data_IF_276024406782
#
_entry.id   IF_276024406782
#
_cell.length_a   1.000
_cell.length_b   1.000
_cell.length_c   1.000
_cell.angle_alpha   90.00
_cell.angle_beta   90.00
_cell.angle_gamma   90.00
#
_symmetry.space_group_name_H-M   'P 1'
#
loop_
_entity.id
_entity.type
_entity.pdbx_description
1 polymer ?
#
# COMPACT_ATOMS: atom_id res chain seq x y z
N UNK A 1 15.09 -7.56 0.43
CA UNK A 1 16.33 -7.05 1.11
C UNK A 1 15.80 -7.43 2.75
N UNK A 2 14.68 -6.58 3.16
CA UNK A 2 13.87 -7.03 3.91
C UNK A 2 13.27 -8.05 5.20
N UNK A 3 12.81 -9.10 4.10
CA UNK A 3 12.63 -10.78 3.94
C UNK A 3 13.61 -11.22 4.33
N UNK A 4 14.88 -10.49 3.76
CA UNK A 4 15.92 -11.50 3.67
C UNK A 4 17.00 -11.56 4.90
N UNK A 5 17.10 -10.17 5.11
CA UNK A 5 18.06 -9.77 6.54
C UNK A 5 17.08 -10.42 7.78
N UNK A 6 15.69 -10.47 7.67
CA UNK A 6 14.79 -10.54 8.72
C UNK A 6 15.46 -12.12 9.71
N UNK A 7 15.24 -11.80 10.95
CA UNK A 7 15.27 -12.83 11.98
C UNK A 7 14.79 -14.16 11.92
N UNK A 8 15.26 -15.36 12.11
CA UNK A 8 14.19 -16.45 11.94
C UNK A 8 13.04 -16.19 13.06
N UNK A 9 11.42 -16.70 11.81
CA UNK A 9 10.86 -16.67 12.84
C UNK A 9 9.76 -15.15 13.23
N UNK A 10 10.40 -13.86 12.62
CA UNK A 10 9.76 -12.89 12.62
C UNK A 10 9.72 -12.15 11.51
N UNK A 11 10.15 -12.61 10.06
CA UNK A 11 9.89 -12.57 8.65
C UNK A 11 8.66 -11.82 8.06
N UNK A 12 7.69 -11.88 8.64
CA UNK A 12 6.23 -11.55 8.47
C UNK A 12 6.54 -10.09 8.97
N UNK A 13 6.87 -9.88 10.35
CA UNK A 13 7.12 -8.62 10.96
C UNK A 13 8.03 -7.28 9.76
N UNK A 14 9.94 -8.05 10.00
CA UNK A 14 10.04 -7.17 8.69
C UNK A 14 9.48 -7.42 7.75
N UNK A 15 8.83 -8.19 6.85
CA UNK A 15 8.46 -7.56 5.51
C UNK A 15 7.53 -6.87 5.43
N UNK A 16 6.64 -6.42 6.77
CA UNK A 16 5.47 -5.69 7.27
C UNK A 16 5.63 -3.67 6.50
N UNK A 17 6.97 -3.52 6.99
CA UNK A 17 7.89 -2.38 6.80
C UNK A 17 7.86 -1.85 5.36
N UNK A 18 7.57 -3.13 4.73
CA UNK A 18 7.78 -2.79 2.91
C UNK A 18 5.78 -1.66 3.17
N UNK A 19 5.41 -2.39 3.27
CA UNK A 19 3.79 -1.30 3.26
C UNK A 19 4.09 -0.17 4.47
N UNK A 20 4.51 -0.35 5.06
CA UNK A 20 4.67 1.29 6.60
C UNK A 20 5.29 2.20 5.33
N UNK A 21 7.12 1.93 4.47
CA UNK A 21 7.00 2.75 3.76
C UNK A 21 6.35 3.27 2.44
N UNK A 22 5.65 2.25 1.97
CA UNK A 22 4.53 2.20 0.91
C UNK A 22 3.47 3.49 0.82
N UNK A 23 2.85 2.90 2.21
CA UNK A 23 1.86 3.86 2.61
C UNK A 23 2.53 5.85 3.40
N UNK A 24 3.70 5.34 3.99
CA UNK A 24 4.03 6.62 4.24
C UNK A 24 4.52 7.43 3.28
N UNK A 25 5.20 7.02 2.12
CA UNK A 25 5.02 7.38 1.07
C UNK A 25 3.60 8.67 0.40
N UNK A 26 3.15 7.16 0.40
CA UNK A 26 1.48 7.76 -0.13
C UNK A 26 1.06 8.72 0.46
N UNK A 27 1.06 9.19 2.14
CA UNK A 27 1.12 10.28 2.84
C UNK A 27 1.90 11.42 3.04
N UNK A 28 3.16 11.08 2.51
CA UNK A 28 3.91 11.98 2.59
C UNK A 28 3.17 13.03 0.76
N UNK A 29 3.03 12.20 0.18
CA UNK A 29 2.82 12.87 -1.38
C UNK A 29 1.64 13.71 -0.92
N UNK A 30 0.46 12.98 -0.15
CA UNK A 30 -0.70 13.80 0.28
C UNK A 30 -0.55 15.07 0.82
N UNK A 31 -0.02 14.96 2.42
CA UNK A 31 0.46 15.99 3.10
C UNK A 31 1.25 16.96 2.31
N UNK A 32 2.07 17.20 1.22
CA UNK A 32 2.32 18.30 0.48
C UNK A 32 1.63 18.51 -0.43
N UNK A 33 0.45 17.95 -1.17
CA UNK A 33 -0.50 18.73 -1.64
C UNK A 33 -1.10 19.44 -0.76
N UNK A 34 -1.77 19.04 0.54
CA UNK A 34 -2.46 19.94 1.40
C UNK A 34 -1.59 20.88 1.71
N UNK A 35 -0.14 20.73 1.84
CA UNK A 35 0.27 22.23 2.60
C UNK A 35 0.12 23.32 1.04
N UNK A 36 0.77 22.84 -0.14
CA UNK A 36 0.54 23.27 -1.23
C UNK A 36 -0.84 24.20 -1.56
N UNK A 37 -2.22 23.37 -0.89
CA UNK A 37 -3.57 24.27 -1.31
C UNK A 37 -3.65 25.37 -0.36
N UNK A 38 -2.61 25.38 1.37
CA UNK A 38 -2.86 26.00 2.08
C UNK A 38 -2.03 27.62 1.42
N UNK A 39 -1.01 27.36 0.91
CA UNK A 39 -0.02 28.49 0.39
C UNK A 39 -0.44 28.77 -1.33
N UNK A 40 -1.09 28.10 -2.17
CA UNK A 40 -1.36 28.68 -3.35
C UNK A 40 -2.43 28.69 -3.21
N UNK A 41 -2.59 29.54 -4.64
CA UNK A 41 -4.51 30.01 -4.92
C UNK A 41 -4.41 28.75 -6.35
N UNK A 42 -5.85 28.60 -6.17
CA UNK A 42 -5.80 27.74 -7.16
C UNK A 42 -5.71 27.58 -8.52
N UNK A 43 -5.30 28.52 -8.87
CA UNK A 43 -4.70 29.14 -10.19
C UNK A 43 -3.59 28.87 -10.21
N UNK A 44 -2.52 29.00 -9.47
CA UNK A 44 -0.69 28.98 -9.27
C UNK A 44 -0.77 27.17 -9.30
N UNK A 45 -1.95 26.52 -8.16
CA UNK A 45 -1.61 25.38 -8.49
C UNK A 45 -2.12 24.17 -9.39
N UNK A 46 -2.39 24.91 -10.28
CA UNK A 46 -2.85 24.06 -11.34
C UNK A 46 -1.84 24.72 -12.34
N UNK A 47 -1.75 25.86 -12.68
CA UNK A 47 -0.58 26.61 -13.62
C UNK A 47 0.91 25.90 -13.68
N UNK A 48 1.28 25.72 -12.53
CA UNK A 48 2.89 25.35 -11.96
C UNK A 48 2.95 24.25 -11.14
N UNK A 49 2.32 24.49 -9.47
CA UNK A 49 2.02 24.00 -8.18
C UNK A 49 2.32 22.62 -8.15
N UNK A 50 1.55 22.10 -9.03
CA UNK A 50 1.49 20.37 -9.55
C UNK A 50 2.67 19.99 -9.90
N UNK A 51 3.22 20.60 -10.30
CA UNK A 51 5.05 20.24 -10.50
C UNK A 51 5.75 20.14 -9.46
N UNK A 52 5.91 20.77 -8.15
CA UNK A 52 6.39 20.61 -7.06
C UNK A 52 6.62 19.58 -6.03
N UNK A 53 5.34 18.43 -6.18
CA UNK A 53 5.39 17.31 -5.67
C UNK A 53 6.45 16.04 -6.50
N UNK A 54 5.85 16.60 -8.12
CA UNK A 54 7.19 15.76 -8.70
C UNK A 54 8.58 16.26 -8.95
N UNK A 55 8.96 17.35 -8.59
CA UNK A 55 10.05 17.45 -8.45
C UNK A 55 10.78 17.20 -7.01
N UNK A 56 9.87 17.32 -5.83
CA UNK A 56 10.18 16.54 -4.44
C UNK A 56 10.29 15.10 -4.86
N UNK A 57 10.07 14.68 -5.74
CA UNK A 57 9.67 12.83 -5.68
C UNK A 57 10.83 12.21 -6.19
N UNK A 58 11.61 13.82 -7.62
CA UNK A 58 12.49 13.31 -8.14
C UNK A 58 13.71 13.30 -7.34
N UNK A 59 13.92 14.23 -6.32
CA UNK A 59 14.69 14.42 -5.39
C UNK A 59 15.04 13.47 -4.78
N UNK A 60 13.98 12.54 -3.89
CA UNK A 60 13.79 11.83 -3.07
C UNK A 60 14.38 10.14 -3.60
N UNK A 61 14.03 10.72 -5.14
CA UNK A 61 14.29 9.12 -6.11
C UNK A 61 15.87 9.00 -6.41
N UNK A 62 16.93 9.99 -6.42
CA UNK A 62 17.82 10.37 -6.24
C UNK A 62 18.22 9.73 -5.13
N UNK A 63 18.07 10.77 -4.04
CA UNK A 63 18.56 9.84 -2.94
C UNK A 63 18.14 8.93 -2.52
N UNK A 64 16.99 7.90 -2.96
CA UNK A 64 17.16 6.55 -3.19
C UNK A 64 18.23 5.75 -3.33
N UNK A 65 18.31 6.12 -4.69
CA UNK A 65 19.59 5.51 -5.69
C UNK A 65 21.28 5.77 -5.26
N UNK A 66 21.38 6.65 -4.53
CA UNK A 66 22.53 6.94 -3.63
C UNK A 66 21.96 5.98 -2.45
N UNK A 67 21.61 6.02 -2.13
CA UNK A 67 21.51 4.94 -0.84
C UNK A 67 21.65 4.00 -0.93
N UNK A 68 20.66 3.28 -1.89
CA UNK A 68 21.06 1.67 -2.60
C UNK A 68 22.12 1.66 -3.27
N UNK A 69 23.33 2.55 -3.58
CA UNK A 69 24.44 2.12 -3.67
C UNK A 69 25.26 1.81 -2.80
N UNK A 70 24.82 1.85 -1.88
CA UNK A 70 25.81 1.47 -0.05
C UNK A 70 25.50 0.36 0.47
N UNK A 71 24.16 0.42 -0.13
CA UNK A 71 23.55 -1.22 0.50
C UNK A 71 24.44 -2.59 -0.42
N UNK A 72 24.54 -3.90 0.34
CA UNK A 72 25.15 -4.81 0.26
C UNK A 72 24.55 -5.63 -0.40
N UNK A 73 24.48 -6.50 -1.57
CA UNK A 73 23.90 -7.52 -2.10
C UNK A 73 23.85 -8.15 -1.06
N UNK A 74 22.12 -8.63 -1.24
CA UNK A 74 21.60 -10.21 -0.06
C UNK A 74 21.80 -10.89 -0.88
N UNK A 75 21.31 -10.98 -2.41
CA UNK A 75 21.13 -11.99 -3.01
C UNK A 75 22.41 -13.27 -2.93
N UNK A 76 21.96 -14.75 -2.78
CA UNK A 76 22.53 -15.43 -2.70
C UNK A 76 23.32 -15.69 -4.23
N UNK A 77 25.13 -15.81 -4.39
CA UNK A 77 25.45 -16.09 -5.23
C UNK A 77 25.03 -17.20 -5.63
N UNK A 78 24.58 -18.53 -5.09
CA UNK A 78 23.82 -19.52 -5.47
C UNK A 78 22.79 -19.72 -6.48
N UNK A 79 21.73 -18.42 -6.27
CA UNK A 79 20.69 -18.46 -6.63
C UNK A 79 21.44 -17.32 -7.90
N UNK A 80 22.03 -16.80 -8.16
CA UNK A 80 22.56 -16.00 -9.33
C UNK A 80 23.02 -17.12 -10.22
N UNK A 81 23.88 -18.25 -9.58
CA UNK A 81 24.69 -18.82 -10.78
C UNK A 81 23.63 -20.28 -11.44
N UNK A 82 22.52 -19.97 -11.23
CA UNK A 82 21.61 -20.81 -11.54
C UNK A 82 20.95 -20.26 -13.48
N UNK A 83 21.43 -20.56 -14.33
CA UNK A 83 21.75 -20.45 -15.75
C UNK A 83 20.02 -19.70 -16.15
N UNK A 84 18.92 -20.26 -15.13
CA UNK A 84 17.63 -20.24 -15.65
C UNK A 84 17.12 -18.87 -14.57
N UNK A 85 17.77 -18.81 -13.84
CA UNK A 85 17.12 -17.22 -12.38
C UNK A 85 17.24 -16.50 -13.37
N UNK A 86 15.69 -15.47 -13.26
CA UNK A 86 15.39 -14.50 -14.48
C UNK A 86 14.68 -14.73 -16.02
N UNK A 87 14.98 -15.66 -16.01
CA UNK A 87 14.44 -16.23 -17.48
C UNK A 87 13.01 -16.35 -17.80
N UNK A 88 12.24 -16.50 -18.82
CA UNK A 88 10.97 -17.04 -19.61
C UNK A 88 10.93 -19.02 -19.41
N UNK A 89 11.91 -19.25 -19.48
CA UNK A 89 11.84 -20.61 -19.61
C UNK A 89 11.20 -21.34 -17.92
N UNK A 90 12.47 -20.39 -16.86
CA UNK A 90 12.45 -21.12 -15.70
C UNK A 90 10.86 -20.53 -15.33
N UNK A 91 10.32 -19.44 -15.85
CA UNK A 91 9.06 -18.99 -14.92
C UNK A 91 7.72 -19.72 -16.03
N UNK A 92 7.87 -20.36 -16.66
CA UNK A 92 7.09 -21.29 -17.29
C UNK A 92 7.54 -23.10 -16.70
N UNK A 93 8.64 -23.01 -16.71
CA UNK A 93 8.86 -24.42 -15.88
C UNK A 93 8.16 -24.85 -14.49
N UNK A 94 7.73 -23.51 -13.76
CA UNK A 94 7.08 -22.88 -12.60
C UNK A 94 5.83 -22.54 -12.78
N UNK A 95 4.97 -22.63 -13.63
CA UNK A 95 3.85 -22.30 -13.93
C UNK A 95 2.75 -22.01 -13.06
N UNK A 96 2.62 -23.38 -11.98
CA UNK A 96 1.98 -23.40 -11.21
C UNK A 96 2.18 -22.59 -9.94
N UNK A 97 3.24 -22.05 -9.44
CA UNK A 97 3.57 -21.16 -9.04
C UNK A 97 3.74 -19.80 -9.30
N UNK A 98 4.17 -19.70 -10.58
CA UNK A 98 3.95 -18.00 -11.04
C UNK A 98 2.80 -17.55 -11.23
N UNK A 99 1.70 -18.64 -11.74
CA UNK A 99 -0.28 -18.28 -11.34
C UNK A 99 -0.68 -18.00 -10.23
N UNK A 100 -0.20 -18.77 -8.87
CA UNK A 100 -0.31 -18.34 -7.99
C UNK A 100 0.08 -17.00 -7.26
N UNK A 101 1.16 -16.67 -7.69
CA UNK A 101 1.69 -15.46 -7.06
C UNK A 101 1.16 -14.46 -7.66
N UNK A 102 0.71 -14.62 -8.80
CA UNK A 102 0.04 -13.72 -10.03
C UNK A 102 -1.14 -13.63 -9.57
N UNK A 103 -1.67 -14.62 -8.93
CA UNK A 103 -3.23 -14.50 -8.76
C UNK A 103 -3.49 -13.81 -7.06
N UNK A 104 -2.74 -13.90 -6.24
CA UNK A 104 -2.42 -13.10 -5.21
C UNK A 104 -2.39 -11.58 -4.97
N UNK A 105 -1.08 -11.61 -5.50
CA UNK A 105 -0.68 -10.37 -6.29
C UNK A 105 -1.75 -9.06 -6.98
N UNK A 106 -2.30 -10.08 -7.78
CA UNK A 106 -3.22 -9.15 -8.66
C UNK A 106 -4.71 -9.06 -7.72
N UNK A 107 -4.94 -9.30 -6.69
CA UNK A 107 -6.33 -9.81 -6.16
C UNK A 107 -5.85 -8.80 -4.98
N UNK A 108 -4.29 -8.90 -3.91
CA UNK A 108 -3.93 -7.78 -3.06
C UNK A 108 -4.11 -6.50 -3.50
N UNK A 109 -3.34 -6.22 -4.53
CA UNK A 109 -3.48 -5.06 -5.57
C UNK A 109 -4.60 -4.35 -5.61
N UNK A 110 -5.38 -4.82 -6.58
CA UNK A 110 -6.70 -4.48 -6.52
C UNK A 110 -7.21 -4.20 -4.99
N UNK A 111 -7.66 -5.15 -3.79
CA UNK A 111 -7.92 -4.52 -2.77
C UNK A 111 -7.22 -3.35 -1.81
N UNK A 112 -6.26 -3.23 -1.90
CA UNK A 112 -5.10 -2.23 -1.79
C UNK A 112 -5.75 -1.05 -2.14
N UNK A 113 -5.88 -0.91 -4.11
CA UNK A 113 -6.05 0.43 -4.27
C UNK A 113 -7.57 0.95 -4.45
N UNK A 114 -8.30 -0.24 -4.22
CA UNK A 114 -9.55 0.25 -3.99
C UNK A 114 -9.79 0.73 -2.90
N UNK A 115 -9.48 0.51 -1.90
CA UNK A 115 -9.37 0.96 -0.19
C UNK A 115 -8.83 2.23 0.04
N UNK A 116 -7.43 1.90 -0.74
CA UNK A 116 -6.57 3.46 -0.36
C UNK A 116 -6.88 4.57 -1.30
N UNK A 117 -7.19 4.15 -2.57
CA UNK A 117 -6.83 5.03 -3.61
C UNK A 117 -8.41 5.32 -4.49
N UNK A 118 -9.33 4.51 -4.50
CA UNK A 118 -10.34 4.86 -4.94
C UNK A 118 -11.57 5.08 -4.15
N UNK A 119 -11.21 4.69 -2.40
CA UNK A 119 -12.24 4.98 -1.86
C UNK A 119 -12.34 6.61 -1.08
N UNK A 120 -11.08 7.28 -1.56
CA UNK A 120 -12.03 8.69 -1.75
C UNK A 120 -12.59 9.43 -2.43
N UNK A 121 -12.35 8.62 -4.04
CA UNK A 121 -13.32 8.90 -5.25
C UNK A 121 -14.99 8.85 -4.99
N UNK A 122 -14.63 7.37 -4.05
CA UNK A 122 -16.05 6.87 -3.56
C UNK A 122 -17.12 7.63 -2.59
N UNK A 123 -16.29 8.01 -1.53
CA UNK A 123 -16.68 8.88 -0.75
C UNK A 123 -17.09 10.38 -1.08
N UNK A 124 -16.48 11.10 -2.04
CA UNK A 124 -17.34 12.03 -2.65
C UNK A 124 -18.27 11.64 -3.83
N UNK A 125 -17.90 10.67 -4.73
CA UNK A 125 -18.97 10.77 -5.70
C UNK A 125 -20.36 9.63 -5.24
N UNK A 126 -20.02 8.73 -4.21
CA UNK A 126 -21.06 8.08 -4.16
C UNK A 126 -21.65 8.11 -2.85
N UNK A 127 -21.14 9.02 -1.59
CA UNK A 127 -21.60 8.85 -0.19
C UNK A 127 -21.73 10.45 -0.35
N UNK A 128 -21.52 11.54 -0.87
CA UNK A 128 -22.22 12.71 -1.38
C UNK A 128 -21.03 13.47 -0.28
N UNK A 129 -19.83 13.07 0.18
CA UNK A 129 -18.80 13.99 1.27
C UNK A 129 -18.54 15.10 0.31
N UNK A 130 -18.41 15.84 1.32
CA UNK A 130 -17.17 17.05 0.99
C UNK A 130 -15.45 16.38 0.95
N UNK A 131 -14.77 17.15 -0.79
CA UNK A 131 -14.07 16.73 -1.09
C UNK A 131 -12.90 16.63 0.13
N UNK A 132 -13.03 18.25 0.97
CA UNK A 132 -11.78 17.97 2.17
C UNK A 132 -12.26 16.91 3.21
N UNK A 133 -13.24 16.62 3.62
CA UNK A 133 -14.10 15.32 4.53
C UNK A 133 -13.13 14.61 4.29
N UNK A 134 -13.63 13.99 2.75
CA UNK A 134 -13.10 12.61 2.13
C UNK A 134 -11.65 12.38 2.41
N UNK A 135 -10.80 13.55 2.49
CA UNK A 135 -9.28 13.68 2.60
C UNK A 135 -8.82 13.30 3.64
N UNK A 136 -9.64 14.50 4.36
CA UNK A 136 -9.64 13.78 6.26
C UNK A 136 -9.42 12.42 6.78
N UNK A 137 -10.77 11.84 6.08
CA UNK A 137 -11.29 10.67 6.61
C UNK A 137 -9.95 9.27 6.02
N UNK A 138 -9.55 9.62 4.67
CA UNK A 138 -8.74 9.00 3.68
C UNK A 138 -6.95 9.34 4.85
N UNK A 139 -6.82 10.28 5.07
CA UNK A 139 -5.66 10.59 5.65
C UNK A 139 -5.29 9.74 7.00
N UNK A 140 -6.29 9.98 7.67
CA UNK A 140 -6.77 9.36 9.45
C UNK A 140 -6.47 7.60 8.92
N UNK A 141 -7.41 7.31 8.06
CA UNK A 141 -7.62 5.92 8.03
C UNK A 141 -6.20 5.24 7.26
N UNK A 142 -5.67 6.04 6.36
CA UNK A 142 -3.94 5.34 5.70
C UNK A 142 -2.90 5.50 6.89
N UNK A 143 -3.13 6.62 8.16
CA UNK A 143 -2.05 6.65 9.23
C UNK A 143 -2.18 4.93 9.73
N UNK A 144 -3.89 5.01 10.84
CA UNK A 144 -4.00 3.62 11.33
C UNK A 144 -3.38 2.51 10.61
N UNK A 145 -4.16 2.85 9.23
CA UNK A 145 -3.38 1.39 8.33
C UNK A 145 -2.00 1.31 8.44
N UNK A 146 -1.02 2.15 8.36
CA UNK A 146 0.34 1.80 7.80
C UNK A 146 0.80 1.58 9.51
N UNK A 147 0.27 2.22 10.65
CA UNK A 147 0.69 1.93 12.45
C UNK A 147 0.16 -0.07 12.46
N UNK A 148 -1.00 -0.13 11.91
CA UNK A 148 -1.24 -1.61 12.14
C UNK A 148 -0.50 -2.33 11.55
N UNK A 149 0.36 -2.42 10.13
CA UNK A 149 0.87 -3.30 9.23
C UNK A 149 1.99 -3.93 10.22
N UNK A 150 2.93 -3.52 10.81
CA UNK A 150 3.67 -4.57 11.60
C UNK A 150 2.98 -5.22 12.62
N UNK A 151 1.78 -4.94 13.34
CA UNK A 151 1.15 -5.86 13.98
C UNK A 151 0.36 -7.33 13.23
N UNK A 152 0.05 -7.15 11.86
CA UNK A 152 -0.31 -8.31 11.08
C UNK A 152 0.75 -8.59 10.91
N UNK A 153 1.95 -8.02 10.19
CA UNK A 153 3.05 -8.84 10.22
C UNK A 153 3.34 -9.73 11.34
N UNK A 154 3.56 -9.27 12.42
CA UNK A 154 3.76 -10.43 13.52
C UNK A 154 2.91 -11.67 14.01
N UNK A 155 1.62 -10.92 13.12
CA UNK A 155 0.41 -11.86 13.65
C UNK A 155 0.98 -13.46 12.75
N UNK A 156 0.95 -12.91 11.47
CA UNK A 156 0.85 -13.74 10.78
C UNK A 156 2.37 -14.48 10.92
N UNK A 157 3.31 -13.84 11.20
CA UNK A 157 4.55 -15.03 11.76
C UNK A 157 4.31 -16.67 13.08
N UNK A 158 3.03 -15.30 13.58
CA UNK A 158 2.32 -16.38 14.81
C UNK A 158 1.57 -17.72 14.48
N UNK A 159 0.59 -17.02 13.48
CA UNK A 159 -0.54 -17.87 12.95
C UNK A 159 0.01 -19.06 12.05
N UNK A 160 0.69 -18.52 11.52
CA UNK A 160 1.29 -19.08 9.59
C UNK A 160 0.46 -18.15 8.62
N UNK A 161 1.26 -18.02 7.49
CA UNK A 161 1.25 -17.31 6.48
C UNK A 161 -0.09 -17.66 5.59
N UNK A 162 -0.17 -18.84 5.62
CA UNK A 162 -0.87 -19.86 4.76
C UNK A 162 -2.84 -18.93 5.42
N UNK A 163 -2.67 -19.25 6.81
CA UNK A 163 -3.81 -19.02 7.50
C UNK A 163 -3.82 -17.76 7.15
N UNK A 164 -3.50 -17.01 7.67
CA UNK A 164 -3.42 -15.43 7.45
C UNK A 164 -4.21 -14.86 6.24
N UNK A 165 -3.10 -15.40 4.79
CA UNK A 165 -3.85 -15.28 3.42
C UNK A 165 -4.88 -15.63 3.50
N UNK A 166 -5.70 -16.97 3.74
CA UNK A 166 -6.66 -17.32 4.05
C UNK A 166 -7.75 -16.73 4.68
N UNK A 167 -7.36 -16.16 5.95
CA UNK A 167 -8.47 -15.28 6.38
C UNK A 167 -8.23 -13.86 6.00
N UNK A 168 -7.60 -13.10 5.32
CA UNK A 168 -7.89 -11.64 4.62
C UNK A 168 -8.53 -12.41 3.49
N UNK A 169 -8.25 -13.52 2.15
CA UNK A 169 -9.50 -13.92 1.11
C UNK A 169 -10.83 -13.89 1.95
N UNK A 170 -11.04 -14.62 3.14
CA UNK A 170 -12.69 -15.05 3.22
C UNK A 170 -13.05 -13.64 4.24
N UNK A 171 -12.02 -12.76 4.31
CA UNK A 171 -12.70 -11.41 4.97
C UNK A 171 -13.14 -10.70 3.87
N UNK A 172 -12.18 -10.41 2.90
CA UNK A 172 -12.79 -9.49 1.79
C UNK A 172 -13.37 -9.49 1.21
N UNK A 173 -13.70 -10.89 0.55
CA UNK A 173 -14.88 -11.39 -0.04
C UNK A 173 -16.16 -11.41 0.61
N UNK A 174 -16.25 -11.61 2.47
CA UNK A 174 -17.61 -11.26 2.57
C UNK A 174 -17.83 -10.06 3.03
N UNK A 175 -16.43 -8.90 3.45
CA UNK A 175 -16.89 -7.67 3.99
C UNK A 175 -17.13 -6.59 2.80
N UNK A 176 -16.15 -6.85 2.16
CA UNK A 176 -16.13 -5.29 1.27
C UNK A 176 -17.43 -4.96 0.22
N UNK A 177 -18.35 -5.82 -0.08
CA UNK A 177 -19.76 -5.84 -0.34
C UNK A 177 -20.71 -5.03 0.47
N UNK A 178 -20.77 -5.52 1.47
CA UNK A 178 -21.18 -4.72 2.97
C UNK A 178 -20.99 -3.23 3.21
N UNK A 179 -19.61 -3.63 3.43
CA UNK A 179 -19.20 -2.33 4.03
C UNK A 179 -18.80 -1.19 3.05
N UNK A 180 -18.84 -1.34 1.32
CA UNK A 180 -19.15 -0.56 0.34
C UNK A 180 -20.97 0.10 0.86
N UNK A 181 -21.58 -0.86 0.95
CA UNK A 181 -23.08 -0.94 0.62
C UNK A 181 -23.15 0.61 1.88
N UNK A 182 -23.17 -0.32 2.89
CA UNK A 182 -23.11 0.84 4.14
C UNK A 182 -22.46 2.32 3.87
N UNK A 183 -21.16 2.09 3.46
CA UNK A 183 -20.91 3.77 3.60
C UNK A 183 -21.44 4.41 2.23
N UNK A 184 -22.55 3.98 1.42
CA UNK A 184 -23.61 4.56 0.88
C UNK A 184 -24.71 5.23 1.60
N UNK A 185 -24.98 4.93 2.88
CA UNK A 185 -26.25 5.14 3.38
C UNK A 185 -25.88 5.73 4.88
N UNK A 186 -24.68 5.89 5.25
CA UNK A 186 -23.68 6.93 6.08
C UNK A 186 -23.40 7.98 5.48
N UNK A 187 -24.11 9.32 6.42
CA UNK A 187 -23.56 10.67 5.95
C UNK A 187 -22.45 11.08 7.04
N UNK A 188 -22.35 10.45 8.42
CA UNK A 188 -21.69 10.80 9.53
C UNK A 188 -19.86 10.76 8.86
N UNK A 189 -19.46 11.63 8.66
CA UNK A 189 -17.77 11.41 8.78
C UNK A 189 -17.40 10.21 10.09
N UNK A 190 -17.66 10.31 11.43
CA UNK A 190 -16.73 9.12 12.43
C UNK A 190 -17.40 8.14 11.92
N UNK A 191 -18.66 7.55 11.36
CA UNK A 191 -18.75 6.21 10.84
C UNK A 191 -18.38 5.86 9.83
N UNK A 192 -18.46 6.67 8.57
CA UNK A 192 -17.43 6.16 7.30
C UNK A 192 -15.95 6.09 7.70
N UNK A 193 -15.36 6.56 8.40
CA UNK A 193 -14.20 6.39 9.04
C UNK A 193 -14.17 4.69 9.65
N UNK A 194 -15.06 4.88 10.62
CA UNK A 194 -14.73 3.50 10.85
C UNK A 194 -15.11 2.18 10.44
N UNK A 195 -16.19 2.33 9.36
CA UNK A 195 -16.23 1.41 8.04
C UNK A 195 -15.18 1.32 7.22
N UNK A 196 -14.26 2.78 7.04
CA UNK A 196 -12.62 2.18 5.95
C UNK A 196 -11.69 1.69 6.58
N UNK A 197 -11.34 1.70 8.26
CA UNK A 197 -10.85 1.07 9.15
C UNK A 197 -11.37 -0.41 8.97
N UNK A 198 -12.41 -0.41 8.79
CA UNK A 198 -13.03 -2.46 9.13
C UNK A 198 -12.15 -2.98 8.16
#
# INVERSE_FOLDING_TARGET
>A
YMSEVAIEGKKGFYASFQYVTLIGGQLLAVLVVVALQQVLSDEDLHAWGWRIPFALGAVLAIVALWLRRQLDETSKQETRALKEAGSFKGLWRNRRAFVMVLGFTAAGSLTFYTFTTYMQKYLVNTAGMTASTASVIMTAALFVYMLVQPLFGAFSDKVGRRTSMLCFGVLATLFTVPILSALQKVSSPYAAFGLVIC
#
